data_IF_261497998166
#
_entry.id   IF_261497998166
#
_cell.length_a   1.000
_cell.length_b   1.000
_cell.length_c   1.000
_cell.angle_alpha   90.00
_cell.angle_beta   90.00
_cell.angle_gamma   90.00
#
_symmetry.space_group_name_H-M   'P 1'
#
loop_
_entity.id
_entity.type
_entity.pdbx_description
1 polymer ?
#
# COMPACT_ATOMS: atom_id res chain seq x y z
N UNK A 1 -7.02 9.94 -10.92
CA UNK A 1 -6.62 10.93 -9.77
C UNK A 1 -7.39 10.90 -8.29
N UNK A 2 -8.68 10.90 -8.16
CA UNK A 2 -9.52 10.89 -6.72
C UNK A 2 -9.41 9.32 -5.93
N UNK A 3 -9.31 8.31 -6.72
CA UNK A 3 -9.15 6.65 -6.07
C UNK A 3 -7.70 6.50 -6.05
N UNK A 4 -6.58 7.31 -6.79
CA UNK A 4 -5.41 6.93 -6.43
C UNK A 4 -5.12 7.80 -4.72
N UNK A 5 -5.87 9.40 -4.43
CA UNK A 5 -5.20 9.71 -3.67
C UNK A 5 -6.10 9.15 -2.11
N UNK A 6 -6.92 8.38 -2.64
CA UNK A 6 -7.89 8.16 -1.69
C UNK A 6 -6.75 6.72 -0.94
N UNK A 7 -6.16 5.54 -1.78
CA UNK A 7 -5.28 4.93 -1.86
C UNK A 7 -4.26 5.17 -0.55
N UNK A 8 -3.75 6.31 -1.39
CA UNK A 8 -2.49 7.15 -0.46
C UNK A 8 -3.21 7.75 0.56
N UNK A 9 -4.41 8.49 1.10
CA UNK A 9 -4.70 8.37 2.56
C UNK A 9 -4.52 7.20 3.17
N UNK A 10 -5.20 6.15 2.53
CA UNK A 10 -5.27 5.25 3.34
C UNK A 10 -3.82 4.27 3.61
N UNK A 11 -2.89 4.51 2.66
CA UNK A 11 -1.42 4.36 3.01
C UNK A 11 -1.06 5.23 4.22
N UNK A 12 -1.56 6.83 4.50
CA UNK A 12 -1.08 7.74 5.46
C UNK A 12 -1.79 7.33 7.05
N UNK A 13 -3.34 6.59 6.78
CA UNK A 13 -3.90 6.59 7.86
C UNK A 13 -3.14 4.89 8.25
N UNK A 14 -3.04 4.33 7.74
CA UNK A 14 -1.77 2.98 8.33
C UNK A 14 -0.89 3.34 8.84
N UNK A 15 -0.54 4.24 8.37
CA UNK A 15 1.42 4.44 8.80
C UNK A 15 0.75 5.64 9.75
N UNK A 16 0.27 6.39 10.62
CA UNK A 16 -0.43 7.21 11.22
C UNK A 16 -0.34 5.71 12.38
N UNK A 17 -1.45 4.67 12.12
CA UNK A 17 -2.10 3.69 13.27
C UNK A 17 -0.87 2.93 13.30
N UNK A 18 -0.14 2.69 12.12
CA UNK A 18 1.49 1.56 13.27
C UNK A 18 2.20 1.94 13.94
N UNK A 19 2.68 3.91 14.00
CA UNK A 19 3.07 4.65 14.85
C UNK A 19 2.94 4.50 15.90
N UNK A 20 1.34 5.18 16.10
CA UNK A 20 0.38 4.78 17.57
C UNK A 20 0.92 3.46 17.85
N UNK A 21 0.65 2.05 17.36
CA UNK A 21 0.58 1.39 17.67
C UNK A 21 2.01 0.61 18.88
N UNK A 22 3.33 1.35 17.99
CA UNK A 22 4.73 1.21 18.09
C UNK A 22 4.55 1.87 19.33
N UNK A 23 4.06 3.19 19.66
CA UNK A 23 4.32 4.20 21.37
C UNK A 23 3.12 3.64 22.00
N UNK A 24 1.90 3.08 21.78
CA UNK A 24 1.46 2.46 22.94
C UNK A 24 1.43 0.88 23.09
N UNK A 25 2.03 0.16 22.66
CA UNK A 25 1.90 -1.39 22.70
C UNK A 25 1.35 -1.97 22.47
N UNK A 26 0.05 -1.79 21.27
CA UNK A 26 -0.99 -2.26 21.32
C UNK A 26 -0.66 -3.23 20.28
N UNK A 27 -1.05 -4.45 20.46
CA UNK A 27 -0.87 -5.27 19.46
C UNK A 27 -1.95 -5.03 18.31
N UNK A 28 -1.27 -5.70 17.44
CA UNK A 28 -2.44 -5.43 15.50
C UNK A 28 -3.51 -6.32 15.95
N UNK A 29 -4.00 -5.75 14.90
CA UNK A 29 -5.50 -6.45 14.95
C UNK A 29 -5.49 -7.42 14.00
N UNK A 30 -5.87 -8.59 15.17
CA UNK A 30 -5.64 -10.15 14.16
C UNK A 30 -6.88 -10.81 13.85
N UNK A 31 -6.59 -10.47 12.14
CA UNK A 31 -7.85 -10.79 11.54
C UNK A 31 -7.64 -12.66 11.74
N UNK A 32 -9.15 -12.74 12.32
CA UNK A 32 -9.36 -14.13 12.96
C UNK A 32 -9.73 -15.06 11.46
N UNK A 33 -9.03 -15.64 11.01
CA UNK A 33 -9.83 -16.95 10.09
C UNK A 33 -8.65 -17.05 8.69
N UNK A 34 -8.54 -17.83 8.18
CA UNK A 34 -8.12 -18.31 6.79
C UNK A 34 -8.86 -18.00 5.69
N UNK A 35 -10.36 -17.40 5.64
CA UNK A 35 -10.91 -16.97 4.76
C UNK A 35 -10.93 -15.80 4.71
N UNK A 36 -10.66 -14.85 5.94
CA UNK A 36 -10.22 -13.33 5.52
C UNK A 36 -9.01 -12.49 5.34
N UNK A 37 -8.69 -13.69 5.01
CA UNK A 37 -7.05 -13.41 4.23
C UNK A 37 -7.40 -13.53 2.67
N UNK A 38 -7.72 -13.84 2.40
CA UNK A 38 -8.56 -13.95 0.92
C UNK A 38 -8.65 -12.39 0.65
N UNK A 39 -10.04 -11.37 1.43
CA UNK A 39 -10.43 -10.55 1.43
C UNK A 39 -9.42 -9.24 1.66
N UNK A 40 -8.60 -10.41 2.38
CA UNK A 40 -7.81 -8.64 3.21
C UNK A 40 -6.64 -8.78 1.99
N UNK A 41 -5.76 -9.72 1.41
CA UNK A 41 -5.12 -9.95 0.44
C UNK A 41 -5.45 -9.31 -0.73
N UNK A 42 -6.92 -9.37 -1.42
CA UNK A 42 -7.34 -8.78 -2.29
C UNK A 42 -7.71 -7.13 -2.03
N UNK A 43 -8.38 -6.99 -1.22
CA UNK A 43 -8.20 -5.25 -0.38
C UNK A 43 -6.98 -4.45 -0.44
N UNK A 44 -5.79 -5.07 -0.35
CA UNK A 44 -4.20 -4.83 -0.32
C UNK A 44 -3.98 -4.86 -1.45
N UNK A 45 -4.45 -5.66 -2.53
CA UNK A 45 -3.77 -5.68 -3.70
C UNK A 45 -4.67 -4.58 -4.60
N UNK A 46 -6.05 -4.32 -4.41
CA UNK A 46 -6.18 -2.84 -4.85
C UNK A 46 -5.75 -1.72 -4.53
N UNK A 47 -5.62 -1.43 -3.32
CA UNK A 47 -5.31 -0.30 -2.33
C UNK A 47 -4.10 -0.45 -3.24
N UNK A 48 -3.07 -0.98 -3.62
CA UNK A 48 -2.04 -1.03 -4.26
C UNK A 48 -1.53 -0.60 -5.18
N UNK A 49 -2.47 -0.86 -6.49
CA UNK A 49 -2.47 -0.88 -7.90
C UNK A 49 -2.71 1.02 -8.35
N UNK A 50 -3.82 1.16 -7.12
CA UNK A 50 -4.80 2.47 -6.93
C UNK A 50 -3.27 3.75 -6.33
N UNK A 51 -2.74 3.12 -5.49
CA UNK A 51 -1.70 3.96 -4.85
C UNK A 51 -0.33 4.07 -6.02
N UNK A 52 -0.11 2.82 -7.07
CA UNK A 52 0.94 3.01 -7.77
C UNK A 52 1.27 4.05 -8.92
N UNK A 53 -0.56 4.29 -8.94
CA UNK A 53 -0.90 5.37 -10.04
C UNK A 53 -0.08 6.98 -10.10
N UNK A 54 -0.40 7.62 -8.87
CA UNK A 54 0.05 8.67 -8.56
C UNK A 54 2.25 8.68 -8.83
N UNK A 55 2.38 7.32 -8.25
CA UNK A 55 3.87 7.11 -8.33
C UNK A 55 4.26 6.88 -9.93
N UNK A 56 3.58 6.31 -10.30
CA UNK A 56 3.97 6.05 -11.94
C UNK A 56 3.99 7.33 -12.93
N UNK A 57 3.01 8.71 -12.56
CA UNK A 57 2.43 9.55 -13.09
C UNK A 57 4.15 10.53 -12.49
N UNK A 58 4.54 10.09 -11.57
CA UNK A 58 6.03 10.81 -11.30
C UNK A 58 7.22 10.14 -12.11
N UNK A 59 7.12 9.19 -12.06
CA UNK A 59 8.39 8.33 -12.83
C UNK A 59 8.09 8.46 -14.64
N UNK A 60 6.78 8.61 -15.20
CA UNK A 60 6.66 8.89 -16.87
C UNK A 60 7.26 10.52 -16.72
N UNK A 61 6.68 11.69 -15.89
CA UNK A 61 7.43 12.39 -15.87
C UNK A 61 8.89 12.56 -15.64
N UNK A 62 9.41 11.84 -15.18
CA UNK A 62 11.23 11.91 -15.29
C UNK A 62 11.96 11.06 -16.17
N UNK A 63 11.85 9.77 -16.20
CA UNK A 63 12.37 8.77 -17.23
C UNK A 63 11.27 8.28 -18.67
N UNK A 64 9.97 9.19 -18.43
CA UNK A 64 9.36 8.48 -19.38
C UNK A 64 8.66 6.94 -19.41
N UNK A 65 7.84 6.54 -20.51
CA UNK A 65 7.34 5.24 -20.08
C UNK A 65 8.11 4.39 -20.10
N UNK A 66 9.52 3.83 -20.62
CA UNK A 66 10.70 3.10 -20.45
C UNK A 66 10.77 3.04 -18.86
N UNK A 67 11.02 3.65 -18.50
CA UNK A 67 11.38 3.26 -16.93
C UNK A 67 10.33 3.04 -16.12
N UNK A 68 9.05 3.43 -16.69
CA UNK A 68 7.68 2.69 -15.68
C UNK A 68 7.72 1.53 -16.30
N UNK A 69 7.63 1.35 -17.27
CA UNK A 69 7.69 -0.45 -17.54
C UNK A 69 8.65 -1.18 -17.29
N UNK A 70 10.36 -0.51 -17.01
CA UNK A 70 10.99 -1.21 -16.05
C UNK A 70 10.73 -1.45 -14.98
N UNK A 71 10.04 -0.50 -14.54
CA UNK A 71 10.27 -0.28 -13.05
C UNK A 71 9.05 -0.45 -11.86
N UNK A 72 7.64 -0.93 -12.49
CA UNK A 72 6.37 -0.78 -12.51
C UNK A 72 6.31 -1.76 -11.52
N UNK A 73 6.81 -3.04 -11.56
CA UNK A 73 6.61 -4.93 -10.57
C UNK A 73 7.46 -4.07 -8.95
N UNK A 74 8.61 -3.29 -9.07
CA UNK A 74 9.43 -3.32 -7.98
C UNK A 74 8.20 -1.96 -7.15
N UNK A 75 7.67 -0.99 -7.61
CA UNK A 75 6.89 0.31 -7.26
C UNK A 75 5.40 -0.79 -6.91
N UNK A 76 4.94 -1.88 -7.16
CA UNK A 76 4.04 -2.70 -6.38
C UNK A 76 4.33 -3.02 -5.55
N UNK A 77 5.33 -3.77 -5.51
CA UNK A 77 6.07 -5.08 -4.67
C UNK A 77 5.87 -3.68 -3.00
N UNK A 78 6.93 -2.91 -3.67
CA UNK A 78 7.13 -1.64 -2.54
C UNK A 78 5.59 -1.28 -2.09
N UNK A 79 4.58 -0.99 -2.56
CA UNK A 79 3.09 -0.50 -1.92
C UNK A 79 2.76 -1.69 -1.50
N UNK A 80 2.73 -2.97 -1.94
CA UNK A 80 1.72 -4.00 -1.40
C UNK A 80 2.52 -4.62 0.02
N UNK A 81 4.12 -4.25 -0.35
CA UNK A 81 4.71 -4.69 1.05
C UNK A 81 5.03 -3.79 2.29
N UNK A 82 4.41 -2.45 1.87
CA UNK A 82 4.58 -1.78 3.27
C UNK A 82 3.09 -1.61 3.74
N UNK A 83 1.71 -1.62 2.75
CA UNK A 83 0.76 -1.64 3.52
C UNK A 83 0.17 -3.02 4.27
N UNK A 84 1.33 -4.21 3.64
CA UNK A 84 1.25 -5.58 4.41
C UNK A 84 2.17 -5.21 6.14
N UNK A 85 3.44 -4.37 5.82
CA UNK A 85 4.11 -4.77 7.09
C UNK A 85 3.40 -3.78 8.06
N UNK A 86 2.58 -2.22 7.78
CA UNK A 86 2.22 -1.57 8.37
C UNK A 86 0.67 -2.12 8.92
N UNK A 87 0.04 -3.00 8.47
CA UNK A 87 -0.79 -3.57 9.24
C UNK A 87 -0.76 -5.13 10.14
N UNK A 88 0.72 -5.61 9.87
CA UNK A 88 1.01 -6.73 10.60
C UNK A 88 1.60 -6.57 11.85
N UNK A 89 2.87 -5.19 11.82
CA UNK A 89 3.74 -4.85 12.99
C UNK A 89 3.09 -4.07 13.87
#
# INVERSE_FOLDING_TARGET
>A
MIVGIGALYFYYKSFLKWFKRKSTGEKPERKLGLDDWGITLGGYLMVSIFACGPIFEILQSVGGYQLVRDSWYIVFIFCFGLLFFLRRT
#
